data_IF_149214256518
#
_entry.id   IF_149214256518
#
_cell.length_a   1.000
_cell.length_b   1.000
_cell.length_c   1.000
_cell.angle_alpha   90.00
_cell.angle_beta   90.00
_cell.angle_gamma   90.00
#
_symmetry.space_group_name_H-M   'P 1'
#
loop_
_entity.id
_entity.type
_entity.pdbx_description
1 polymer ?
#
# COMPACT_ATOMS: atom_id res chain seq x y z
N UNK A 1 41.57 -12.05 0.13
CA UNK A 1 40.98 -12.04 1.22
C UNK A 1 40.18 -10.36 0.28
N UNK A 2 39.07 -11.50 0.39
CA UNK A 2 38.46 -10.19 -0.60
C UNK A 2 37.39 -9.76 0.03
N UNK A 3 37.49 -8.33 0.72
CA UNK A 3 36.55 -7.22 1.89
C UNK A 3 35.28 -6.97 1.24
N UNK A 4 34.43 -7.71 1.58
CA UNK A 4 32.52 -7.18 1.59
C UNK A 4 32.05 -6.33 2.17
N UNK A 5 32.80 -4.85 2.38
CA UNK A 5 31.64 -4.16 2.78
C UNK A 5 31.28 -3.05 1.95
N UNK A 6 30.28 -4.00 1.49
CA UNK A 6 28.97 -3.48 0.37
C UNK A 6 28.30 -3.07 1.39
N UNK A 7 27.32 -2.69 1.72
CA UNK A 7 26.09 -1.83 2.37
C UNK A 7 25.30 -2.32 0.97
N UNK A 8 24.82 -3.42 0.49
CA UNK A 8 23.93 -3.54 -0.60
C UNK A 8 22.54 -3.52 -0.52
N UNK A 9 22.58 -1.71 -1.01
CA UNK A 9 21.11 -1.17 -1.22
C UNK A 9 19.94 -2.32 -1.94
N UNK A 10 19.40 -3.47 -1.45
CA UNK A 10 18.44 -3.80 -2.37
C UNK A 10 17.37 -3.24 -2.43
N UNK A 11 16.53 -2.09 -1.62
CA UNK A 11 15.88 -1.32 -2.43
C UNK A 11 15.21 -1.02 -4.07
N UNK A 12 16.18 -1.10 -5.24
CA UNK A 12 15.82 -0.81 -6.56
C UNK A 12 15.47 -1.98 -6.63
N UNK A 13 15.86 -2.98 -6.35
CA UNK A 13 16.06 -4.41 -6.51
C UNK A 13 14.49 -4.82 -6.73
N UNK A 14 14.27 -4.42 -5.49
CA UNK A 14 12.26 -4.90 -4.56
C UNK A 14 11.54 -4.10 -5.02
N UNK A 15 11.98 -2.79 -5.59
CA UNK A 15 10.84 -2.04 -6.13
C UNK A 15 10.62 -2.29 -8.09
N UNK A 16 11.52 -3.09 -8.76
CA UNK A 16 11.54 -3.54 -9.77
C UNK A 16 11.07 -4.71 -9.63
N UNK A 17 11.32 -6.02 -9.24
CA UNK A 17 10.68 -6.67 -8.56
C UNK A 17 9.48 -6.86 -8.33
N UNK A 18 8.70 -5.83 -7.32
CA UNK A 18 7.46 -5.67 -7.62
C UNK A 18 6.67 -5.30 -8.86
N UNK A 19 7.36 -4.25 -9.62
CA UNK A 19 6.77 -3.74 -10.43
C UNK A 19 6.43 -5.16 -11.04
N UNK A 20 7.22 -5.80 -11.60
CA UNK A 20 6.56 -7.09 -12.29
C UNK A 20 6.27 -8.13 -11.67
N UNK A 21 5.92 -7.99 -10.31
CA UNK A 21 4.84 -9.11 -9.73
C UNK A 21 3.11 -8.51 -10.06
N UNK A 22 3.54 -7.42 -10.22
CA UNK A 22 1.66 -6.52 -10.12
C UNK A 22 1.23 -7.26 -11.33
N UNK A 23 1.90 -7.62 -12.50
CA UNK A 23 0.71 -8.48 -13.54
C UNK A 23 0.49 -9.43 -13.69
N UNK A 24 0.78 -9.90 -12.63
CA UNK A 24 0.34 -11.53 -11.73
C UNK A 24 -0.50 -11.65 -10.80
N UNK A 25 -1.05 -10.12 -10.18
CA UNK A 25 -2.17 -10.18 -9.08
C UNK A 25 -3.32 -9.87 -9.80
N UNK A 26 -4.34 -11.01 -9.10
CA UNK A 26 -5.37 -11.40 -10.37
C UNK A 26 -6.44 -9.82 -10.12
N UNK A 27 -7.22 -9.46 -10.88
CA UNK A 27 -8.21 -8.74 -10.59
C UNK A 27 -9.11 -7.93 -9.63
N UNK A 28 -9.56 -9.73 -8.84
CA UNK A 28 -10.27 -9.97 -7.67
C UNK A 28 -9.26 -9.43 -6.51
N UNK A 29 -7.98 -9.16 -6.46
CA UNK A 29 -7.16 -9.20 -5.11
C UNK A 29 -7.30 -7.43 -5.86
N UNK A 30 -6.56 -7.14 -6.86
CA UNK A 30 -6.78 -5.67 -7.32
C UNK A 30 -7.97 -4.85 -6.93
N UNK A 31 -9.35 -5.80 -7.02
CA UNK A 31 -10.54 -4.89 -6.39
C UNK A 31 -10.94 -5.02 -5.07
N UNK A 32 -10.56 -6.01 -4.28
CA UNK A 32 -10.24 -6.00 -2.93
C UNK A 32 -9.44 -4.91 -2.32
N UNK A 33 -7.65 -4.52 -3.33
CA UNK A 33 -6.97 -3.97 -2.49
C UNK A 33 -8.16 -2.54 -2.66
N UNK A 34 -8.45 -2.35 -4.43
CA UNK A 34 -9.16 -0.81 -4.13
C UNK A 34 -10.74 -0.50 -3.45
N UNK A 35 -11.07 -2.10 -2.82
CA UNK A 35 -11.93 -1.41 -2.20
C UNK A 35 -11.93 0.13 -0.76
N UNK A 36 -10.79 0.63 -0.94
CA UNK A 36 -9.88 1.34 0.10
C UNK A 36 -10.54 2.90 -0.53
N UNK A 37 -11.46 2.82 -1.80
CA UNK A 37 -12.08 3.79 -2.15
C UNK A 37 -13.46 4.35 -1.87
N UNK A 38 -14.16 3.68 -1.34
CA UNK A 38 -15.40 4.08 -0.76
C UNK A 38 -15.28 5.30 0.20
N UNK A 39 -15.89 6.29 -0.07
CA UNK A 39 -15.57 7.61 0.72
C UNK A 39 -17.44 7.85 1.27
N UNK A 40 -17.15 8.31 2.53
CA UNK A 40 -18.66 8.83 3.28
C UNK A 40 -18.27 10.31 2.81
N UNK A 41 -19.16 11.20 1.96
CA UNK A 41 -18.52 12.44 2.12
C UNK A 41 -19.64 13.30 3.43
N UNK A 42 -19.16 13.82 3.85
CA UNK A 42 -20.11 14.67 4.83
C UNK A 42 -20.11 16.51 4.76
N UNK A 43 -21.31 16.77 4.36
CA UNK A 43 -20.88 18.52 3.81
C UNK A 43 -22.07 18.75 5.01
N UNK A 44 -21.73 20.18 5.21
CA UNK A 44 -22.22 20.85 6.05
C UNK A 44 -23.05 22.08 5.98
N UNK A 45 -24.48 22.06 6.32
CA UNK A 45 -25.25 23.02 5.79
C UNK A 45 -25.71 23.64 7.03
N UNK A 46 -26.06 25.06 6.86
CA UNK A 46 -26.14 25.64 8.38
C UNK A 46 -27.29 24.97 9.69
N UNK A 47 -27.96 23.83 8.90
CA UNK A 47 -29.25 23.22 9.63
C UNK A 47 -29.02 22.17 9.98
N UNK A 48 -28.18 21.29 8.95
CA UNK A 48 -28.27 19.66 8.46
C UNK A 48 -27.22 19.38 7.78
N UNK A 49 -26.95 18.13 8.34
CA UNK A 49 -25.28 17.06 7.77
C UNK A 49 -26.12 16.69 6.40
N UNK A 50 -25.52 16.94 5.17
CA UNK A 50 -25.78 16.13 3.78
C UNK A 50 -24.48 15.15 4.07
N UNK A 51 -25.24 13.92 3.88
CA UNK A 51 -24.07 12.52 3.61
C UNK A 51 -24.20 12.09 2.15
N UNK A 52 -23.24 11.69 1.45
CA UNK A 52 -22.91 10.98 0.51
C UNK A 52 -22.11 10.03 0.30
N UNK A 53 -22.20 8.88 -0.39
CA UNK A 53 -21.52 7.77 -0.69
C UNK A 53 -20.60 8.11 -1.96
N UNK A 54 -19.84 8.09 -1.94
CA UNK A 54 -18.65 8.34 -3.09
C UNK A 54 -17.84 7.01 -3.30
N UNK A 55 -18.51 6.26 -4.42
CA UNK A 55 -17.29 4.76 -5.04
C UNK A 55 -17.00 5.03 -6.30
N UNK A 56 -15.50 5.05 -6.90
CA UNK A 56 -14.97 5.05 -7.68
C UNK A 56 -15.70 5.78 -8.72
N UNK A 57 -16.48 6.30 -9.13
CA UNK A 57 -17.26 7.47 -9.87
C UNK A 57 -18.67 7.94 -9.63
N UNK A 58 -19.34 7.24 -8.81
CA UNK A 58 -21.27 7.32 -7.99
C UNK A 58 -20.96 8.16 -7.08
N UNK A 59 -21.80 9.08 -7.07
CA UNK A 59 -22.18 9.30 -5.66
C UNK A 59 -23.79 9.59 -5.46
N UNK A 60 -23.49 8.87 -4.71
CA UNK A 60 -25.65 7.87 -4.11
C UNK A 60 -25.73 9.27 -2.67
N UNK A 61 -26.41 10.11 -2.99
CA UNK A 61 -26.85 11.03 -1.64
C UNK A 61 -27.68 10.02 -0.58
N UNK A 62 -27.01 9.76 0.34
CA UNK A 62 -27.48 8.79 1.47
C UNK A 62 -29.08 9.54 2.38
N UNK A 63 -28.54 10.78 2.28
CA UNK A 63 -29.54 11.53 2.85
C UNK A 63 -29.33 13.22 3.46
N UNK A 64 -30.42 14.11 4.22
CA UNK A 64 -29.81 15.07 4.24
C UNK A 64 -30.19 14.89 6.33
N UNK A 65 -29.51 14.80 7.29
CA UNK A 65 -29.49 14.59 8.96
C UNK A 65 -29.68 15.27 9.57
N UNK A 66 -30.05 15.85 10.22
CA UNK A 66 -30.07 17.18 11.36
C UNK A 66 -28.90 16.42 12.15
N UNK A 67 -28.43 17.85 13.58
CA UNK A 67 -27.68 17.02 14.42
C UNK A 67 -28.58 17.13 15.90
N UNK A 68 -29.01 15.89 15.97
CA UNK A 68 -30.14 15.32 16.91
C UNK A 68 -29.76 13.65 17.27
N UNK A 69 -29.67 13.06 18.04
CA UNK A 69 -29.77 11.58 18.88
C UNK A 69 -30.39 10.99 17.61
N UNK A 70 -31.89 11.14 17.15
CA UNK A 70 -32.20 10.38 15.80
C UNK A 70 -31.77 9.80 14.92
N UNK A 71 -31.27 10.99 14.11
CA UNK A 71 -30.51 11.38 13.02
C UNK A 71 -29.42 10.24 13.29
N UNK A 72 -28.48 10.27 14.51
CA UNK A 72 -27.28 9.60 14.47
C UNK A 72 -27.92 8.23 14.87
N UNK A 73 -28.72 7.78 15.21
CA UNK A 73 -29.23 6.34 15.81
C UNK A 73 -29.50 5.89 13.67
N UNK A 74 -30.58 6.64 13.45
CA UNK A 74 -30.67 6.23 11.23
C UNK A 74 -29.34 5.97 10.56
N UNK A 75 -28.49 7.05 11.05
CA UNK A 75 -27.33 7.10 10.31
C UNK A 75 -26.24 5.67 10.54
N UNK A 76 -26.55 5.36 11.73
CA UNK A 76 -25.97 4.66 12.68
C UNK A 76 -26.42 3.07 12.28
N UNK A 77 -27.41 3.14 12.05
CA UNK A 77 -28.31 1.81 11.75
C UNK A 77 -27.90 1.81 9.84
N UNK A 78 -27.97 2.34 9.26
CA UNK A 78 -27.88 2.65 7.82
C UNK A 78 -26.65 2.50 6.98
N UNK A 79 -25.52 2.75 8.17
CA UNK A 79 -24.08 2.52 7.81
C UNK A 79 -24.11 1.05 8.10
N UNK A 80 -24.85 0.37 9.61
CA UNK A 80 -24.27 -0.82 9.95
C UNK A 80 -25.06 -2.12 8.90
N UNK A 81 -25.88 -1.37 8.19
CA UNK A 81 -26.93 -2.57 7.82
C UNK A 81 -26.31 -2.54 6.70
N UNK A 82 -25.66 -1.99 5.83
CA UNK A 82 -24.55 -1.76 4.60
C UNK A 82 -22.95 -1.93 4.72
N UNK A 83 -22.64 -3.34 4.77
CA UNK A 83 -21.18 -3.52 4.76
C UNK A 83 -19.85 -2.42 3.93
N UNK A 84 -21.19 -2.21 2.65
CA UNK A 84 -19.67 -1.01 1.77
C UNK A 84 -19.57 0.40 2.40
N UNK A 85 -20.17 0.88 3.57
CA UNK A 85 -20.46 1.93 3.98
C UNK A 85 -19.61 2.10 5.16
N UNK A 86 -19.52 1.01 5.95
CA UNK A 86 -19.30 0.41 7.02
C UNK A 86 -17.47 0.38 7.24
N UNK A 87 -17.15 0.11 5.95
CA UNK A 87 -15.54 0.21 5.41
C UNK A 87 -15.41 1.32 4.77
N UNK A 88 -16.40 2.37 4.29
CA UNK A 88 -16.00 3.18 4.20
C UNK A 88 -15.20 4.82 4.13
N UNK A 89 -14.30 5.21 4.66
CA UNK A 89 -13.30 6.73 4.81
C UNK A 89 -14.32 7.65 4.85
N UNK A 90 -14.83 8.22 6.17
CA UNK A 90 -15.58 9.32 5.99
C UNK A 90 -14.63 10.30 5.77
N UNK A 91 -15.31 11.23 4.59
CA UNK A 91 -14.54 12.93 4.00
C UNK A 91 -15.25 14.23 4.64
N UNK A 92 -14.64 14.59 5.79
CA UNK A 92 -15.24 16.41 6.02
C UNK A 92 -15.01 17.24 4.87
N UNK A 93 -16.20 17.85 3.74
CA UNK A 93 -16.17 18.38 2.94
C UNK A 93 -16.50 19.46 3.44
N UNK A 94 -15.25 20.73 3.56
CA UNK A 94 -15.80 22.51 3.95
C UNK A 94 -16.49 22.86 2.95
N UNK A 95 -17.91 23.35 2.63
CA UNK A 95 -18.15 24.87 1.76
C UNK A 95 -17.64 25.37 1.41
N UNK A 96 -17.67 25.86 0.22
CA UNK A 96 -16.63 26.60 -0.64
C UNK A 96 -16.85 28.00 0.20
N UNK A 97 -18.02 28.62 0.63
CA UNK A 97 -18.11 29.68 1.47
C UNK A 97 -17.25 29.68 2.49
N UNK A 98 -16.90 28.65 3.33
CA UNK A 98 -15.86 28.65 4.15
C UNK A 98 -14.36 28.43 4.24
N UNK A 99 -14.27 27.91 2.42
CA UNK A 99 -12.52 28.13 1.93
C UNK A 99 -12.53 29.16 1.36
N UNK A 100 -11.09 29.60 1.16
CA UNK A 100 -10.45 30.10 0.77
C UNK A 100 -9.38 30.02 -0.12
N UNK A 101 -9.41 30.16 -1.58
CA UNK A 101 -8.64 29.62 -2.56
C UNK A 101 -7.29 30.35 -3.25
N UNK A 102 -6.16 30.34 -3.10
CA UNK A 102 -5.31 31.18 -3.42
C UNK A 102 -3.90 30.67 -4.20
N UNK A 103 -3.81 31.13 -5.17
CA UNK A 103 -2.74 30.79 -6.46
C UNK A 103 -1.25 31.22 -5.63
N UNK A 104 -0.62 30.08 -5.36
CA UNK A 104 1.03 30.48 -5.28
C UNK A 104 2.09 30.36 -5.37
N UNK A 105 2.89 31.10 -5.72
CA UNK A 105 4.22 30.70 -6.46
C UNK A 105 5.34 30.36 -5.72
N UNK A 106 5.74 29.64 -5.09
CA UNK A 106 7.09 29.29 -4.82
C UNK A 106 8.21 28.86 -5.13
N UNK A 107 9.71 29.44 -4.77
CA UNK A 107 10.87 28.50 -4.91
C UNK A 107 10.90 27.25 -5.50
N UNK A 108 11.88 26.57 -6.49
CA UNK A 108 11.74 24.82 -6.84
C UNK A 108 12.87 24.85 -5.43
N UNK A 109 13.15 25.23 -4.72
CA UNK A 109 13.99 24.82 -3.71
C UNK A 109 12.98 24.79 -2.43
N UNK A 110 12.03 25.38 -2.38
CA UNK A 110 10.92 25.26 -1.16
C UNK A 110 10.10 23.69 -1.08
N UNK A 111 10.24 23.04 -2.30
CA UNK A 111 9.57 21.81 -2.68
C UNK A 111 9.70 20.57 -1.37
N UNK A 112 10.86 20.83 -1.22
CA UNK A 112 11.37 19.45 0.02
C UNK A 112 10.50 20.25 1.30
N UNK A 113 9.97 21.36 1.73
CA UNK A 113 9.79 21.66 2.90
C UNK A 113 8.46 22.73 2.79
N UNK A 114 8.00 22.47 1.67
CA UNK A 114 6.53 23.33 1.31
C UNK A 114 5.91 23.86 2.89
N UNK A 115 5.32 22.75 3.59
CA UNK A 115 4.58 22.91 4.61
C UNK A 115 4.96 24.25 5.81
N UNK A 116 6.58 24.11 5.79
CA UNK A 116 7.07 25.17 6.75
C UNK A 116 7.27 26.00 5.88
N UNK A 117 7.50 26.50 4.49
CA UNK A 117 7.87 27.69 3.91
C UNK A 117 6.25 28.33 4.03
N UNK A 118 5.13 27.74 3.65
CA UNK A 118 4.17 28.21 3.31
C UNK A 118 3.21 28.62 5.22
N UNK A 119 4.14 28.11 6.09
CA UNK A 119 3.52 28.43 7.72
C UNK A 119 4.55 29.93 7.93
N UNK A 120 5.55 30.43 7.31
CA UNK A 120 5.96 31.16 7.41
C UNK A 120 5.47 32.82 6.27
N UNK A 121 4.97 32.10 5.22
CA UNK A 121 4.71 32.77 4.10
C UNK A 121 3.44 33.04 4.39
N UNK A 122 2.52 32.62 4.85
CA UNK A 122 0.59 32.19 5.14
C UNK A 122 0.04 33.79 4.98
N UNK A 123 0.91 34.61 5.78
CA UNK A 123 0.41 35.83 6.10
C UNK A 123 0.72 37.19 4.73
N UNK A 124 1.65 36.73 4.11
CA UNK A 124 1.83 37.51 2.99
C UNK A 124 1.01 37.18 1.97
N UNK A 125 0.68 35.91 1.86
CA UNK A 125 -0.43 36.01 0.56
C UNK A 125 -1.66 35.52 1.65
N UNK A 126 -2.31 35.59 2.44
CA UNK A 126 -3.56 35.69 2.84
C UNK A 126 -3.42 37.02 4.18
N UNK A 127 -5.17 37.20 4.56
CA UNK A 127 -5.17 38.12 5.66
C UNK A 127 -4.93 37.39 7.00
N UNK A 128 -4.50 36.16 6.86
CA UNK A 128 -4.48 35.15 7.97
C UNK A 128 -3.46 34.64 8.10
N UNK A 129 -3.13 34.54 10.18
CA UNK A 129 -2.54 33.95 10.33
C UNK A 129 -2.15 32.14 10.51
N UNK A 130 -0.94 31.54 10.57
CA UNK A 130 -0.79 29.87 10.60
C UNK A 130 -1.90 29.43 11.94
N UNK A 131 -1.75 30.36 12.63
CA UNK A 131 -2.37 30.00 14.22
C UNK A 131 -3.51 30.29 13.93
N UNK A 132 -4.47 30.88 13.05
CA UNK A 132 -5.82 30.65 13.22
C UNK A 132 -6.16 29.93 11.73
N UNK A 133 -5.95 29.60 10.92
CA UNK A 133 -6.61 28.34 9.90
C UNK A 133 -5.80 27.10 9.86
N UNK A 134 -6.34 26.11 9.52
CA UNK A 134 -5.71 25.29 8.39
C UNK A 134 -5.86 25.11 6.95
N UNK A 135 -4.58 25.06 6.57
CA UNK A 135 -3.94 24.86 5.26
C UNK A 135 -3.65 24.00 4.24
N UNK A 136 -3.91 23.82 3.30
CA UNK A 136 -3.49 22.61 2.50
C UNK A 136 -3.20 23.21 1.04
N UNK A 137 -2.25 22.25 0.68
CA UNK A 137 -1.93 22.72 -1.16
C UNK A 137 -2.02 21.62 -2.01
N UNK A 138 -2.35 22.27 -2.95
CA UNK A 138 -2.56 20.99 -4.30
C UNK A 138 -1.28 21.59 -5.52
N UNK A 139 -0.45 20.93 -6.31
CA UNK A 139 0.59 20.92 -7.18
C UNK A 139 -0.11 20.96 -8.21
N UNK A 140 -0.37 21.74 -9.43
CA UNK A 140 -0.92 22.24 -10.38
C UNK A 140 0.13 22.09 -11.60
N UNK A 141 1.44 22.07 -11.72
CA UNK A 141 2.06 21.60 -11.93
C UNK A 141 3.61 22.59 -12.23
N UNK A 142 4.30 22.08 -13.00
CA UNK A 142 5.47 23.33 -13.34
C UNK A 142 4.94 24.62 -13.85
N UNK A 143 6.05 25.59 -12.95
CA UNK A 143 5.57 26.94 -13.86
C UNK A 143 6.02 27.18 -15.18
N UNK A 144 5.63 28.26 -15.43
CA UNK A 144 6.22 28.30 -16.14
C UNK A 144 7.69 28.64 -16.90
N UNK A 145 8.51 28.94 -15.49
CA UNK A 145 9.93 28.73 -15.34
C UNK A 145 10.03 27.65 -14.47
N UNK A 146 11.30 26.87 -14.80
CA UNK A 146 11.39 25.78 -13.79
C UNK A 146 12.13 26.23 -12.82
N UNK A 147 12.49 27.42 -12.25
CA UNK A 147 12.42 28.26 -11.18
C UNK A 147 11.65 27.74 -9.71
N UNK A 148 10.18 28.41 -10.28
CA UNK A 148 9.48 28.17 -9.51
C UNK A 148 8.25 27.01 -9.63
N UNK A 149 7.83 26.82 -8.38
CA UNK A 149 6.18 26.12 -8.60
C UNK A 149 5.10 26.69 -8.36
N UNK A 150 3.93 25.82 -9.16
CA UNK A 150 2.54 26.81 -8.68
C UNK A 150 2.25 25.94 -8.08
N UNK A 151 1.43 26.32 -7.07
CA UNK A 151 0.64 25.84 -6.05
C UNK A 151 -0.63 26.15 -5.63
N UNK A 152 -1.79 25.63 -5.62
CA UNK A 152 -3.08 26.21 -5.10
C UNK A 152 -3.08 25.75 -3.75
N UNK A 153 -2.64 26.94 -3.04
CA UNK A 153 -3.19 27.25 -1.10
C UNK A 153 -4.63 27.08 -1.32
N UNK A 154 -5.26 26.22 0.04
CA UNK A 154 -6.68 26.07 -0.08
C UNK A 154 -6.26 26.20 1.67
N UNK A 155 -7.41 27.20 2.10
CA UNK A 155 -7.13 27.56 3.87
C UNK A 155 -8.70 27.73 4.10
N UNK A 156 -9.30 27.46 5.67
CA UNK A 156 -10.18 27.35 6.26
C UNK A 156 -9.63 27.77 7.76
N UNK A 157 -10.90 28.54 8.49
CA UNK A 157 -10.64 29.02 9.45
C UNK A 157 -10.93 27.54 10.62
N UNK A 158 -9.79 27.38 11.67
CA UNK A 158 -9.64 26.80 12.31
C UNK A 158 -11.09 25.94 13.38
N UNK A 159 -11.46 27.28 13.64
CA UNK A 159 -12.97 27.45 14.76
C UNK A 159 -13.95 26.75 13.63
N UNK A 160 -14.05 27.16 12.41
CA UNK A 160 -14.92 27.02 11.73
C UNK A 160 -15.13 25.30 10.78
N UNK A 161 -13.91 24.63 11.05
CA UNK A 161 -13.53 22.94 11.01
C UNK A 161 -12.92 22.37 12.29
N UNK A 162 -13.48 22.58 13.19
CA UNK A 162 -13.54 21.97 14.50
C UNK A 162 -14.85 22.33 14.98
N UNK A 163 -15.76 23.01 14.76
CA UNK A 163 -17.13 23.11 15.09
C UNK A 163 -17.54 22.31 13.98
N UNK A 164 -17.37 21.71 12.68
CA UNK A 164 -17.41 20.58 11.85
C UNK A 164 -17.30 19.70 12.10
N UNK A 165 -16.05 19.59 12.78
CA UNK A 165 -15.53 18.02 13.55
C UNK A 165 -16.45 17.64 14.66
N UNK A 166 -16.39 18.51 15.14
CA UNK A 166 -17.31 18.30 16.72
C UNK A 166 -18.45 18.01 16.55
N UNK A 167 -19.60 18.62 15.50
CA UNK A 167 -21.21 17.70 14.52
C UNK A 167 -20.73 16.87 13.95
N UNK A 168 -19.83 16.41 13.05
CA UNK A 168 -19.70 14.75 12.66
C UNK A 168 -19.33 14.10 13.88
N UNK A 169 -19.05 14.27 14.91
CA UNK A 169 -18.71 13.29 15.84
C UNK A 169 -20.42 13.35 16.60
N UNK A 170 -20.28 14.10 16.90
CA UNK A 170 -22.35 14.03 17.46
C UNK A 170 -23.01 12.88 16.71
N UNK A 171 -22.56 13.36 15.06
CA UNK A 171 -23.56 12.25 14.63
C UNK A 171 -23.41 10.84 14.68
N UNK A 172 -21.72 10.83 15.08
CA UNK A 172 -21.40 9.43 15.21
C UNK A 172 -20.13 8.59 14.23
N UNK A 173 -19.82 10.00 13.28
CA UNK A 173 -19.06 9.25 12.42
C UNK A 173 -17.93 10.06 12.58
N UNK A 174 -16.57 9.66 12.44
CA UNK A 174 -15.57 10.02 12.53
C UNK A 174 -14.10 10.26 11.11
N UNK A 175 -14.65 11.93 10.97
CA UNK A 175 -13.45 12.03 10.21
C UNK A 175 -11.92 11.60 9.83
N UNK A 176 -12.12 11.16 8.37
CA UNK A 176 -10.22 10.51 8.20
C UNK A 176 -9.61 11.42 7.95
N UNK A 177 -10.12 12.41 7.15
CA UNK A 177 -9.51 13.45 6.22
C UNK A 177 -10.44 14.40 5.69
N UNK A 178 -10.28 15.99 5.55
CA UNK A 178 -10.96 16.81 5.40
C UNK A 178 -10.50 17.55 3.77
N UNK A 179 -11.72 17.89 3.02
CA UNK A 179 -11.66 18.52 1.80
C UNK A 179 -12.19 20.14 1.68
N UNK A 180 -11.83 20.79 0.27
CA UNK A 180 -13.11 22.00 0.27
C UNK A 180 -13.66 21.69 -0.73
N UNK A 181 -14.82 21.74 -0.82
CA UNK A 181 -15.91 21.70 -1.75
C UNK A 181 -15.89 22.50 -3.37
N UNK A 182 -14.74 23.95 -2.79
CA UNK A 182 -14.06 24.38 -3.98
C UNK A 182 -13.30 23.78 -4.91
N UNK A 183 -12.32 23.32 -4.54
CA UNK A 183 -11.42 21.84 -4.93
C UNK A 183 -11.71 20.58 -4.53
N UNK A 184 -12.31 19.71 -5.06
CA UNK A 184 -12.55 18.30 -4.67
C UNK A 184 -11.80 17.87 -5.22
N UNK A 185 -10.82 16.64 -4.23
CA UNK A 185 -10.00 15.90 -4.99
C UNK A 185 -9.92 14.70 -4.49
N UNK A 186 -9.95 13.53 -5.37
CA UNK A 186 -10.24 12.04 -4.84
C UNK A 186 -8.74 12.06 -3.45
N UNK A 187 -8.65 11.55 -2.39
CA UNK A 187 -8.00 10.94 -1.74
C UNK A 187 -6.89 10.45 -2.45
N UNK A 188 -7.28 9.05 -3.57
CA UNK A 188 -6.23 8.59 -4.12
C UNK A 188 -5.50 9.28 -4.89
N UNK A 189 -5.92 10.56 -5.49
CA UNK A 189 -4.91 11.08 -6.43
C UNK A 189 -4.72 12.68 -5.96
N UNK A 190 -5.38 13.22 -4.67
CA UNK A 190 -4.63 13.93 -3.97
C UNK A 190 -2.98 12.86 -3.57
N UNK A 191 -1.67 14.07 -4.51
CA UNK A 191 -0.70 13.48 -4.15
C UNK A 191 -0.02 13.64 -2.33
N UNK A 192 -0.55 13.22 -1.36
CA UNK A 192 -0.12 13.11 -0.23
C UNK A 192 -0.40 14.73 0.65
N UNK A 193 -0.66 15.34 0.29
CA UNK A 193 -0.16 17.27 0.60
C UNK A 193 -1.35 17.70 0.79
N UNK A 194 -2.18 17.33 0.22
CA UNK A 194 -3.84 18.16 0.21
C UNK A 194 -4.63 17.61 1.24
N UNK A 195 -5.00 18.11 2.65
CA UNK A 195 -5.79 17.40 3.38
C UNK A 195 -5.82 18.55 5.01
N UNK A 196 -7.14 19.42 4.95
CA UNK A 196 -7.35 20.33 5.62
C UNK A 196 -7.39 19.85 7.18
N UNK A 197 -7.48 18.20 7.15
CA UNK A 197 -7.86 18.09 8.53
C UNK A 197 -6.23 17.64 9.26
N UNK A 198 -5.98 18.30 10.63
CA UNK A 198 -4.76 17.97 10.93
C UNK A 198 -4.40 16.38 11.48
N UNK A 199 -3.08 16.19 11.38
CA UNK A 199 -3.08 14.83 11.75
C UNK A 199 -3.46 14.18 13.22
N UNK A 200 -3.36 15.28 13.99
CA UNK A 200 -3.88 15.13 15.04
C UNK A 200 -5.18 14.75 15.51
N UNK A 201 -6.07 15.45 14.69
CA UNK A 201 -7.28 15.32 14.63
C UNK A 201 -7.86 14.07 13.75
N UNK A 202 -7.26 13.35 12.81
CA UNK A 202 -7.34 12.33 12.39
C UNK A 202 -7.07 11.05 12.91
N UNK A 203 -8.19 10.16 12.53
CA UNK A 203 -8.25 8.97 13.89
C UNK A 203 -7.02 8.29 12.77
N UNK A 204 -5.99 7.17 13.65
CA UNK A 204 -4.41 6.50 12.66
C UNK A 204 -5.67 5.82 12.23
N UNK A 205 -5.34 5.67 10.72
CA UNK A 205 -6.22 4.17 10.08
C UNK A 205 -5.89 2.84 10.50
N UNK A 206 -6.91 2.45 10.88
CA UNK A 206 -6.40 1.02 11.83
C UNK A 206 -5.97 -0.10 11.16
N UNK A 207 -4.39 -0.39 11.46
CA UNK A 207 -3.37 -1.32 10.18
C UNK A 207 -3.75 -2.42 10.56
N UNK A 208 -4.81 -2.79 11.85
CA UNK A 208 -4.71 -4.12 12.27
C UNK A 208 -5.20 -5.39 11.00
N UNK A 209 -5.50 -4.97 10.34
CA UNK A 209 -6.23 -6.17 8.73
C UNK A 209 -5.14 -6.30 7.92
N UNK A 210 -4.33 -5.25 7.67
CA UNK A 210 -3.08 -5.57 6.61
C UNK A 210 -2.33 -6.13 7.77
N UNK A 211 -1.96 -6.02 8.77
CA UNK A 211 -1.01 -7.21 9.37
C UNK A 211 -1.22 -8.66 9.59
N UNK A 212 -2.63 -8.80 9.75
CA UNK A 212 -2.85 -9.72 10.19
C UNK A 212 -3.08 -10.82 8.40
N UNK A 213 -3.50 -10.23 7.16
CA UNK A 213 -2.97 -10.25 6.12
C UNK A 213 -1.93 -10.61 5.72
N UNK A 214 -0.74 -9.84 6.30
CA UNK A 214 0.56 -10.00 5.86
C UNK A 214 1.19 -11.20 6.84
N UNK A 215 0.76 -11.22 8.07
CA UNK A 215 0.97 -12.23 9.15
C UNK A 215 0.55 -14.06 8.52
N UNK A 216 -0.62 -14.25 7.77
CA UNK A 216 -1.32 -15.24 7.14
C UNK A 216 -0.62 -15.50 5.92
N UNK A 217 -0.27 -14.49 4.83
CA UNK A 217 0.95 -14.81 4.05
C UNK A 217 1.98 -14.97 3.98
N UNK A 218 2.53 -14.72 5.13
CA UNK A 218 3.95 -14.93 5.21
C UNK A 218 4.31 -16.59 6.18
N UNK A 219 3.04 -16.83 6.93
CA UNK A 219 2.73 -18.37 7.51
C UNK A 219 2.66 -19.15 5.99
N UNK A 220 1.72 -18.84 5.55
CA UNK A 220 1.62 -19.76 4.20
C UNK A 220 3.06 -20.11 3.18
N UNK A 221 3.95 -19.00 2.94
CA UNK A 221 4.66 -18.71 1.99
C UNK A 221 5.75 -19.48 2.66
N UNK A 222 6.17 -19.51 3.91
CA UNK A 222 7.10 -20.95 4.82
C UNK A 222 6.75 -22.01 4.75
N UNK A 223 5.08 -22.12 5.15
CA UNK A 223 4.96 -23.76 5.00
C UNK A 223 5.22 -24.04 3.49
N UNK A 224 5.15 -23.29 2.43
CA UNK A 224 5.17 -23.49 1.57
C UNK A 224 6.73 -23.93 0.90
N UNK A 225 7.71 -23.37 1.82
CA UNK A 225 9.11 -23.63 1.54
C UNK A 225 9.45 -24.78 2.45
N UNK A 226 8.76 -25.20 3.49
CA UNK A 226 9.07 -25.94 4.48
C UNK A 226 8.49 -27.43 3.24
N UNK A 227 7.21 -27.66 2.71
CA UNK A 227 6.98 -28.84 1.76
C UNK A 227 7.61 -28.76 0.84
N UNK A 228 8.44 -27.73 -0.01
CA UNK A 228 9.18 -28.10 -1.05
C UNK A 228 10.49 -28.49 -0.25
N UNK A 229 11.19 -28.50 0.35
CA UNK A 229 12.13 -29.06 0.97
C UNK A 229 12.27 -30.03 1.74
N UNK A 230 11.11 -30.51 2.31
CA UNK A 230 11.15 -31.97 2.35
C UNK A 230 11.11 -33.78 1.39
N UNK A 231 10.88 -32.97 0.34
CA UNK A 231 10.89 -34.10 -0.72
C UNK A 231 12.54 -34.20 -1.25
N UNK A 232 13.20 -33.04 -1.26
CA UNK A 232 14.47 -32.98 -2.14
C UNK A 232 15.72 -34.11 -0.81
N UNK A 233 15.13 -34.20 0.66
CA UNK A 233 16.17 -34.91 1.34
C UNK A 233 15.98 -36.45 0.90
N UNK A 234 14.75 -36.80 0.70
CA UNK A 234 13.99 -37.70 0.13
C UNK A 234 14.63 -38.17 -1.37
N UNK A 235 14.90 -37.43 -2.09
CA UNK A 235 15.49 -37.79 -3.60
C UNK A 235 17.24 -38.07 -3.57
N UNK A 236 17.77 -37.25 -1.93
CA UNK A 236 19.27 -37.89 -2.39
C UNK A 236 19.45 -39.49 -1.63
N UNK A 237 18.68 -39.52 -0.72
CA UNK A 237 18.99 -41.14 -0.12
C UNK A 237 18.84 -42.00 -1.47
N UNK A 238 17.79 -41.83 -2.00
CA UNK A 238 17.83 -42.93 -3.30
C UNK A 238 18.85 -42.88 -3.90
N UNK A 239 19.26 -41.64 -4.37
CA UNK A 239 20.68 -41.75 -5.10
C UNK A 239 22.05 -42.21 -4.28
N UNK A 240 22.20 -42.45 -3.37
CA UNK A 240 23.06 -43.02 -2.44
C UNK A 240 23.01 -44.83 -2.49
N UNK A 241 21.63 -45.25 -2.80
CA UNK A 241 21.49 -46.39 -2.60
C UNK A 241 21.73 -47.01 -4.23
N UNK A 242 21.87 -46.07 -5.19
CA UNK A 242 22.02 -46.54 -6.36
C UNK A 242 23.18 -46.66 -6.72
N UNK A 243 24.04 -45.60 -6.11
CA UNK A 243 25.51 -45.70 -6.92
C UNK A 243 26.03 -46.91 -5.19
N UNK A 244 24.94 -46.88 -4.41
CA UNK A 244 25.82 -48.46 -3.28
C UNK A 244 25.59 -49.64 -4.73
N UNK A 245 24.64 -49.66 -5.00
CA UNK A 245 24.37 -50.76 -6.50
C UNK A 245 25.68 -50.68 -7.33
N UNK A 246 25.59 -49.44 -7.85
CA UNK A 246 26.69 -49.94 -9.17
C UNK A 246 28.27 -49.96 -8.57
N UNK A 247 28.09 -49.65 -7.43
CA UNK A 247 29.93 -49.81 -6.81
C UNK A 247 29.79 -50.94 -6.77
N UNK A 248 28.97 -51.96 -6.14
CA UNK A 248 28.84 -53.37 -6.25
C UNK A 248 28.45 -54.02 -7.97
N UNK A 249 28.11 -53.67 -8.60
CA UNK A 249 28.46 -54.26 -9.95
C UNK A 249 29.40 -53.93 -10.53
N UNK A 250 29.90 -52.74 -10.66
CA UNK A 250 31.58 -52.56 -10.62
C UNK A 250 32.90 -53.37 -10.22
N UNK A 251 32.37 -54.03 -8.91
CA UNK A 251 32.81 -54.72 -8.40
C UNK A 251 33.21 -56.38 -8.70
N UNK A 252 31.85 -56.60 -9.17
CA UNK A 252 31.80 -57.64 -9.75
C UNK A 252 32.48 -57.40 -11.52
N UNK A 253 32.06 -56.84 -12.06
CA UNK A 253 32.71 -56.63 -13.38
C UNK A 253 33.95 -57.08 -13.04
N UNK A 254 35.19 -56.12 -12.17
CA UNK A 254 35.99 -56.45 -12.30
C UNK A 254 36.86 -57.88 -11.85
N UNK A 255 36.16 -58.67 -11.20
CA UNK A 255 36.47 -60.04 -10.89
C UNK A 255 36.36 -60.84 -12.10
N UNK A 256 35.18 -60.24 -12.74
CA UNK A 256 35.10 -61.24 -14.21
C UNK A 256 35.97 -61.27 -14.95
N UNK A 257 36.64 -59.61 -14.88
CA UNK A 257 37.84 -59.04 -15.86
C UNK A 257 39.37 -59.92 -15.19
N UNK A 258 39.48 -59.92 -14.14
CA UNK A 258 40.74 -60.84 -13.53
C UNK A 258 40.53 -62.31 -13.30
N UNK A 259 39.79 -62.90 -13.43
CA UNK A 259 38.99 -64.32 -14.44
C UNK A 259 39.42 -64.33 -15.56
N UNK A 260 38.73 -63.72 -16.62
CA UNK A 260 39.32 -63.65 -18.01
C UNK A 260 40.62 -63.54 -18.38
N UNK A 261 41.30 -62.65 -17.36
CA UNK A 261 42.78 -62.69 -17.60
C UNK A 261 43.96 -63.94 -17.37
N UNK A 262 43.18 -64.42 -16.32
CA UNK A 262 44.03 -66.03 -15.90
C UNK A 262 43.76 -66.78 -16.57
N UNK A 263 42.41 -66.72 -17.36
CA UNK A 263 42.29 -67.99 -18.03
C UNK A 263 42.80 -67.68 -19.92
N UNK A 264 43.15 -66.47 -19.87
CA UNK A 264 43.88 -66.52 -20.79
C UNK A 264 45.45 -67.03 -21.08
N UNK A 265 45.98 -66.44 -19.67
CA UNK A 265 47.45 -67.10 -19.78
C UNK A 265 47.02 -68.78 -19.83
N UNK A 266 46.62 -69.64 -19.57
CA UNK A 266 46.47 -71.09 -19.45
C UNK A 266 45.83 -71.57 -21.23
N UNK A 267 45.35 -70.75 -21.76
CA UNK A 267 44.83 -71.08 -23.22
C UNK A 267 45.64 -71.13 -24.51
N UNK A 268 46.80 -70.40 -24.37
CA UNK A 268 47.75 -70.04 -25.75
C UNK A 268 49.11 -70.93 -25.59
N UNK A 269 48.87 -72.44 -25.88
CA UNK A 269 49.82 -72.91 -26.89
C UNK A 269 48.88 -74.23 -27.88
N UNK A 270 48.63 -73.87 -28.49
CA UNK A 270 48.75 -74.97 -29.73
C UNK A 270 49.98 -75.51 -30.22
N UNK A 271 50.34 -76.52 -30.51
CA UNK A 271 51.70 -77.68 -31.34
C UNK A 271 52.16 -76.95 -32.31
N UNK A 272 53.41 -77.68 -32.98
CA UNK A 272 54.25 -79.02 -33.00
C UNK A 272 54.92 -78.81 -33.75
N UNK A 273 56.09 -79.78 -33.38
CA UNK A 273 56.70 -80.47 -34.36
C UNK A 273 58.35 -80.99 -33.83
N UNK A 274 57.95 -81.79 -33.93
CA UNK A 274 59.13 -83.26 -34.90
C UNK A 274 58.91 -84.86 -34.49
#
# INVERSE_FOLDING_TARGET
MLNLDSEIDLSPVFKWWWQQLSFLVPRKFQAALARDKSLLVVEFTPATAKISFVNQQQETALGEFEFNELAKEELQSLIASHKEYSDAKVVLRVPEDLSVMQDVFLPAEAESNLHQVMTYELDRYTPFNAGQVYFGFIKLGPANNKALIHLLLILVKKDSLENMYQHCLSLGLKPFYADSAARVVNPAEAHSQYNLLPKELCQKANKKPLFIMLGTAFVTLVLLIILMILPGTRATDQLNELKQRAGKVGAVAQEIEGSKKHRLLVSGYPGTDR
#
